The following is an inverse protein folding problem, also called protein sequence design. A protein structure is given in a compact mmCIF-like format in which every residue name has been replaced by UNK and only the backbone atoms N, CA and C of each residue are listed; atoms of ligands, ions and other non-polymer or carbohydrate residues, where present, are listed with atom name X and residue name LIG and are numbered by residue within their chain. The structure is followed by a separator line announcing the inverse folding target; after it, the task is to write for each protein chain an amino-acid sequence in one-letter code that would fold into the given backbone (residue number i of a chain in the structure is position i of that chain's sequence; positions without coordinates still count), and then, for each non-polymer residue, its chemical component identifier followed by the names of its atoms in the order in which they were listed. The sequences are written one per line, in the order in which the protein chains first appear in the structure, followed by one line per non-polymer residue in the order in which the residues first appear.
data_IF_894275030989
#
_entry.id   IF_894275030989
#
_cell.length_a   1.000
_cell.length_b   1.000
_cell.length_c   1.000
_cell.angle_alpha   90.00
_cell.angle_beta   90.00
_cell.angle_gamma   90.00
#
_symmetry.space_group_name_H-M   'P 1'
#
loop_
_entity.id
_entity.type
_entity.pdbx_description
1 polymer ?
#
# COMPACT_ATOMS: atom_id res chain seq x y z
N UNK A 1 75.85 21.73 -31.35
CA UNK A 1 75.06 22.93 -32.05
C UNK A 1 73.57 21.86 -31.74
N UNK A 2 72.08 22.80 -31.31
CA UNK A 2 72.45 23.81 -30.37
C UNK A 2 71.25 23.44 -29.59
N UNK A 3 71.12 23.60 -28.35
CA UNK A 3 70.88 24.62 -27.36
C UNK A 3 68.56 24.89 -27.77
N UNK A 4 67.61 24.66 -27.39
CA UNK A 4 67.77 25.56 -25.98
C UNK A 4 66.04 25.00 -25.21
N UNK A 5 65.73 25.46 -24.40
CA UNK A 5 64.90 24.73 -23.44
C UNK A 5 63.52 25.19 -22.92
N UNK A 6 63.38 24.89 -21.60
CA UNK A 6 62.06 25.95 -21.00
C UNK A 6 60.97 24.76 -20.55
N UNK A 7 60.94 23.74 -19.57
CA UNK A 7 59.96 23.76 -18.38
C UNK A 7 58.96 25.06 -18.31
N UNK A 8 57.47 25.10 -18.19
CA UNK A 8 57.00 26.03 -17.65
C UNK A 8 55.94 25.70 -17.23
N UNK A 9 55.05 25.43 -15.76
CA UNK A 9 53.74 24.97 -15.35
C UNK A 9 52.37 24.93 -16.28
N UNK A 10 51.62 23.98 -15.95
CA UNK A 10 50.23 24.03 -16.08
C UNK A 10 49.62 22.83 -15.12
N UNK A 11 49.88 22.67 -14.02
CA UNK A 11 49.37 22.52 -12.74
C UNK A 11 48.61 23.17 -12.16
N UNK A 12 47.36 23.66 -12.33
CA UNK A 12 46.22 24.52 -11.77
C UNK A 12 44.74 24.99 -12.60
N UNK A 13 44.21 24.10 -12.43
CA UNK A 13 42.79 24.95 -12.49
C UNK A 13 41.48 24.03 -12.18
N UNK A 14 41.65 23.12 -11.88
CA UNK A 14 40.22 22.39 -11.09
C UNK A 14 40.08 21.86 -9.72
N UNK A 15 40.93 22.79 -8.97
CA UNK A 15 40.77 22.71 -7.37
C UNK A 15 40.16 24.04 -6.54
N UNK A 16 39.54 25.30 -7.67
CA UNK A 16 39.36 26.66 -7.34
C UNK A 16 37.54 26.45 -7.41
N UNK A 17 36.98 25.87 -8.21
CA UNK A 17 35.94 26.76 -8.29
C UNK A 17 34.81 25.71 -7.24
N UNK A 18 34.84 24.68 -7.29
CA UNK A 18 34.05 23.51 -6.07
C UNK A 18 34.16 23.79 -4.50
N UNK A 19 35.07 24.67 -4.29
CA UNK A 19 35.71 25.22 -3.35
C UNK A 19 35.55 26.52 -3.04
N UNK A 20 34.81 27.32 -3.58
CA UNK A 20 33.89 28.69 -4.08
C UNK A 20 32.48 28.50 -4.02
N UNK A 21 31.94 27.62 -4.34
CA UNK A 21 30.16 27.90 -4.51
C UNK A 21 29.98 27.96 -2.81
N UNK A 22 30.08 27.45 -1.65
CA UNK A 22 29.18 27.99 -0.55
C UNK A 22 29.18 29.69 -0.47
N UNK A 23 30.36 30.54 -1.23
CA UNK A 23 30.58 32.01 -0.73
C UNK A 23 29.76 32.64 -2.00
N UNK A 24 29.64 32.10 -2.72
CA UNK A 24 28.76 32.39 -4.30
C UNK A 24 27.36 32.36 -4.33
N UNK A 25 26.87 31.24 -3.05
CA UNK A 25 25.46 31.13 -2.84
C UNK A 25 24.96 31.82 -1.71
N UNK A 26 25.89 32.66 -0.80
CA UNK A 26 25.65 33.42 0.13
C UNK A 26 26.00 34.91 -0.50
N UNK A 27 26.34 35.04 -1.46
CA UNK A 27 26.46 36.35 -2.24
C UNK A 27 25.19 36.45 -2.90
N UNK A 28 24.85 35.31 -3.89
CA UNK A 28 23.19 35.27 -4.48
C UNK A 28 22.43 35.50 -3.85
N UNK A 29 22.30 35.26 -2.25
CA UNK A 29 21.10 35.30 -1.13
C UNK A 29 20.91 36.56 -0.61
N UNK A 30 22.56 37.36 -0.23
CA UNK A 30 22.56 38.61 -0.21
C UNK A 30 22.00 39.97 -1.08
N UNK A 31 22.36 39.56 -2.88
CA UNK A 31 21.81 40.65 -3.52
C UNK A 31 20.28 39.89 -3.99
N UNK A 32 19.66 38.70 -3.39
CA UNK A 32 18.62 38.53 -3.54
C UNK A 32 17.43 39.61 -2.35
N UNK A 33 17.74 39.20 -1.37
CA UNK A 33 17.30 40.16 -0.46
C UNK A 33 17.47 41.45 -0.66
N UNK A 34 18.82 42.48 -0.71
CA UNK A 34 19.09 43.58 -0.95
C UNK A 34 18.37 44.14 -2.14
N UNK A 35 18.02 43.17 -3.61
CA UNK A 35 16.92 43.67 -4.55
C UNK A 35 15.57 43.79 -4.03
N UNK A 36 15.19 42.62 -3.48
CA UNK A 36 14.04 42.42 -2.73
C UNK A 36 13.92 43.64 -2.04
N UNK A 37 14.05 44.24 -1.08
CA UNK A 37 14.41 44.99 -0.54
C UNK A 37 14.32 46.61 -0.76
N UNK A 38 14.80 46.56 -1.98
CA UNK A 38 14.95 47.98 -2.96
C UNK A 38 13.70 47.73 -3.98
N UNK A 39 12.12 46.82 -4.08
CA UNK A 39 11.65 45.88 -4.67
C UNK A 39 11.57 45.92 -5.93
N UNK A 40 13.34 45.47 -6.56
CA UNK A 40 13.40 44.69 -7.68
C UNK A 40 12.95 43.71 -7.56
N UNK A 41 11.87 42.83 -7.68
CA UNK A 41 11.63 41.71 -7.50
C UNK A 41 11.49 40.55 -8.67
N UNK A 42 12.25 41.32 -9.65
CA UNK A 42 12.61 40.14 -11.32
C UNK A 42 14.36 39.90 -10.62
N UNK A 43 14.61 41.05 -10.21
CA UNK A 43 16.61 41.14 -10.04
C UNK A 43 16.47 39.66 -8.96
N UNK A 44 15.50 40.11 -7.76
CA UNK A 44 16.08 39.48 -6.71
C UNK A 44 15.45 37.53 -6.75
N UNK A 45 14.52 37.39 -7.66
CA UNK A 45 14.48 36.08 -8.14
C UNK A 45 15.54 35.39 -9.03
N UNK A 46 16.24 36.03 -9.74
CA UNK A 46 17.43 35.79 -10.50
C UNK A 46 18.47 35.36 -9.77
N UNK A 47 18.28 36.23 -8.47
CA UNK A 47 19.50 35.69 -7.69
C UNK A 47 19.28 34.65 -6.73
N UNK A 48 18.31 34.58 -6.38
CA UNK A 48 17.86 33.23 -5.74
C UNK A 48 17.68 31.66 -6.90
N UNK A 49 17.92 32.15 -7.95
CA UNK A 49 17.40 30.95 -9.05
C UNK A 49 18.95 30.73 -9.76
N UNK A 50 19.93 31.66 -9.56
CA UNK A 50 21.59 31.47 -9.27
C UNK A 50 21.86 30.71 -8.23
N UNK A 51 21.76 31.08 -7.31
CA UNK A 51 21.89 30.40 -5.84
C UNK A 51 21.27 29.05 -5.84
N UNK A 52 19.93 28.34 -6.19
CA UNK A 52 19.53 27.17 -6.20
C UNK A 52 20.37 26.42 -7.45
N UNK A 53 20.68 27.29 -9.03
CA UNK A 53 21.91 26.74 -9.74
C UNK A 53 23.01 25.80 -8.91
N UNK A 54 23.29 26.73 -7.90
CA UNK A 54 24.64 26.24 -7.30
C UNK A 54 24.52 25.20 -5.93
N UNK A 55 23.46 25.42 -5.40
CA UNK A 55 23.13 24.64 -4.47
C UNK A 55 21.45 24.51 -4.67
N UNK A 56 20.64 23.37 -5.61
CA UNK A 56 19.32 22.97 -5.26
C UNK A 56 18.72 22.68 -4.14
N UNK A 57 19.07 22.17 -3.14
CA UNK A 57 18.86 22.35 -1.88
C UNK A 57 18.91 22.58 -0.50
N UNK A 58 19.27 24.71 -0.87
CA UNK A 58 19.53 25.14 -0.40
C UNK A 58 18.46 26.21 0.19
N UNK A 59 18.40 25.35 2.17
CA UNK A 59 17.02 26.00 2.13
C UNK A 59 16.96 27.33 2.38
N UNK A 60 17.42 27.71 2.57
CA UNK A 60 17.11 29.53 2.34
C UNK A 60 17.05 30.21 1.21
N UNK A 61 17.44 29.56 0.55
CA UNK A 61 17.36 29.87 -1.11
C UNK A 61 15.88 29.50 -1.62
N UNK A 62 15.55 28.51 -1.04
CA UNK A 62 14.13 27.12 -1.26
C UNK A 62 12.95 28.36 -0.63
N UNK A 63 13.18 28.55 0.50
CA UNK A 63 12.02 29.67 1.44
C UNK A 63 11.90 30.98 0.75
N UNK A 64 13.16 31.45 0.19
CA UNK A 64 12.94 32.84 -0.42
C UNK A 64 12.17 32.61 -1.83
N UNK A 65 12.66 31.86 -2.45
CA UNK A 65 11.95 31.73 -3.88
C UNK A 65 10.20 31.61 -3.58
N UNK A 66 9.72 30.26 -2.82
CA UNK A 66 8.42 29.98 -2.06
C UNK A 66 7.80 31.69 -1.65
N UNK A 67 8.48 32.20 -1.18
CA UNK A 67 7.78 33.72 -0.38
C UNK A 67 7.30 34.73 -1.50
N UNK A 68 8.22 34.72 -2.12
CA UNK A 68 8.34 35.65 -3.44
C UNK A 68 7.39 35.11 -4.30
N UNK A 69 7.13 33.37 -4.49
CA UNK A 69 5.50 32.83 -5.67
C UNK A 69 4.61 33.40 -4.66
N UNK A 70 4.42 32.91 -3.47
CA UNK A 70 3.83 32.97 -2.54
C UNK A 70 3.27 35.10 -2.60
N UNK A 71 3.83 35.69 -2.52
CA UNK A 71 3.36 37.25 -2.84
C UNK A 71 2.93 37.73 -4.09
N UNK A 72 3.81 36.63 -4.95
CA UNK A 72 3.02 36.95 -6.71
C UNK A 72 1.72 36.43 -6.91
N UNK A 73 0.82 35.53 -5.94
CA UNK A 73 -0.58 34.50 -6.24
C UNK A 73 -0.15 33.70 -6.91
N UNK A 74 1.03 32.91 -6.70
CA UNK A 74 1.06 31.58 -7.34
C UNK A 74 1.65 30.47 -6.56
N UNK A 75 0.23 30.05 -5.43
CA UNK A 75 1.06 29.30 -4.00
C UNK A 75 0.69 27.74 -4.77
N UNK A 76 0.54 27.45 -5.53
CA UNK A 76 0.82 26.27 -6.71
C UNK A 76 2.61 26.10 -6.75
N UNK A 77 2.82 27.26 -7.22
CA UNK A 77 4.56 27.00 -7.49
C UNK A 77 4.95 27.22 -6.22
N UNK A 78 5.15 28.12 -5.18
CA UNK A 78 5.29 28.47 -3.75
C UNK A 78 5.27 27.37 -3.05
N UNK A 79 4.43 26.72 -3.01
CA UNK A 79 4.14 25.06 -2.54
C UNK A 79 5.23 24.32 -3.01
N UNK A 80 5.36 23.92 -4.16
CA UNK A 80 6.75 22.95 -4.28
C UNK A 80 7.85 23.00 -3.93
N UNK A 81 7.93 24.29 -3.86
CA UNK A 81 9.32 25.45 -2.92
C UNK A 81 9.45 24.73 -1.51
N UNK A 82 8.37 25.15 -0.63
CA UNK A 82 7.46 24.71 0.39
C UNK A 82 8.16 22.89 0.71
N UNK A 83 7.56 22.52 -0.14
CA UNK A 83 7.82 20.97 0.20
C UNK A 83 9.62 20.03 -0.30
N UNK A 84 9.42 20.78 -0.48
CA UNK A 84 11.28 20.50 -0.93
C UNK A 84 11.97 20.42 0.47
N UNK A 85 11.85 21.66 1.18
CA UNK A 85 12.04 21.94 2.75
C UNK A 85 11.61 21.02 3.40
N UNK A 86 9.84 20.94 3.52
CA UNK A 86 9.20 20.29 4.59
C UNK A 86 10.00 18.88 4.46
N UNK A 87 10.26 18.01 3.19
CA UNK A 87 10.64 16.73 3.19
C UNK A 87 11.89 16.39 3.32
N UNK A 88 12.55 17.21 3.69
CA UNK A 88 13.78 17.39 4.80
C UNK A 88 13.91 16.27 5.67
N UNK A 89 14.58 14.54 5.54
CA UNK A 89 14.53 13.67 6.83
C UNK A 89 15.18 14.56 8.10
N UNK A 90 14.65 14.29 9.45
CA UNK A 90 14.88 14.78 10.21
C UNK A 90 16.58 14.67 10.54
N UNK A 91 16.97 14.06 10.22
CA UNK A 91 18.70 13.37 10.39
C UNK A 91 19.16 14.34 9.48
N UNK A 92 18.99 15.23 8.48
CA UNK A 92 19.59 15.87 7.46
C UNK A 92 18.79 17.22 8.12
N UNK A 93 18.30 17.92 9.04
CA UNK A 93 18.23 18.85 9.26
C UNK A 93 18.96 19.39 10.40
N UNK A 94 19.59 20.47 9.71
CA UNK A 94 20.66 21.09 10.78
C UNK A 94 19.89 22.55 11.90
N UNK A 95 20.51 22.60 12.92
CA UNK A 95 19.92 22.95 13.96
C UNK A 95 19.41 24.80 13.55
N UNK A 96 20.44 25.38 12.58
CA UNK A 96 19.71 26.36 12.02
C UNK A 96 19.00 26.74 11.04
N UNK A 97 18.27 25.39 10.63
CA UNK A 97 17.39 25.44 9.67
C UNK A 97 15.78 25.18 9.93
N UNK A 98 15.49 24.73 11.34
CA UNK A 98 14.60 24.19 12.11
C UNK A 98 13.79 24.91 12.20
N UNK A 99 13.49 26.67 12.40
CA UNK A 99 12.58 27.36 11.96
C UNK A 99 11.57 27.32 10.44
N UNK A 100 13.04 26.95 9.58
CA UNK A 100 12.51 27.64 8.15
C UNK A 100 11.64 25.95 8.18
N UNK A 101 12.27 24.89 8.47
CA UNK A 101 11.16 23.26 7.75
C UNK A 101 9.78 23.81 8.58
N UNK A 102 9.91 23.52 9.75
CA UNK A 102 9.04 23.65 10.28
C UNK A 102 7.56 24.56 10.32
N UNK A 103 8.39 26.20 9.44
CA UNK A 103 7.59 27.52 8.76
C UNK A 103 6.97 26.42 7.50
N UNK A 104 8.12 25.49 6.51
CA UNK A 104 7.70 24.95 5.15
C UNK A 104 6.66 23.82 5.42
N UNK A 105 6.61 23.22 6.61
CA UNK A 105 5.72 22.18 6.55
C UNK A 105 4.28 22.62 7.38
N UNK A 106 4.34 24.01 7.99
CA UNK A 106 3.18 24.88 8.04
C UNK A 106 2.69 25.37 6.94
N UNK A 107 2.97 25.98 6.15
CA UNK A 107 3.02 26.55 4.35
C UNK A 107 2.30 25.91 4.16
N UNK A 108 3.12 24.34 3.35
CA UNK A 108 2.39 23.03 2.95
C UNK A 108 1.37 22.53 3.43
N UNK A 109 1.27 22.71 4.70
CA UNK A 109 -0.42 21.98 5.75
C UNK A 109 -1.72 23.21 5.04
N UNK A 110 -1.24 24.35 5.34
CA UNK A 110 -2.40 25.42 5.17
C UNK A 110 -2.83 25.65 3.89
N UNK A 111 -1.74 25.59 2.36
CA UNK A 111 -1.96 25.74 1.56
C UNK A 111 -2.80 24.37 1.18
N UNK A 112 -2.56 22.91 1.25
CA UNK A 112 -3.58 21.81 1.40
C UNK A 112 -4.28 21.78 1.96
N UNK A 113 -4.85 22.28 3.43
CA UNK A 113 -5.82 22.40 3.80
C UNK A 113 -6.75 23.55 3.18
N UNK A 114 -6.37 24.44 2.75
CA UNK A 114 -7.10 25.67 1.96
C UNK A 114 -8.10 25.01 0.54
N UNK A 115 -6.97 23.93 -0.49
CA UNK A 115 -7.26 23.73 -1.27
C UNK A 115 -8.26 21.88 -1.25
N UNK A 116 -8.00 21.65 -0.43
CA UNK A 116 -8.91 20.96 0.12
C UNK A 116 -10.38 21.14 0.29
N UNK A 117 -10.58 22.32 0.64
CA UNK A 117 -12.12 23.19 1.31
C UNK A 117 -12.30 23.79 0.05
N UNK A 118 -11.81 23.94 -0.99
CA UNK A 118 -11.90 24.50 -1.99
C UNK A 118 -12.30 23.77 -3.25
N UNK A 119 -11.84 22.41 -2.81
CA UNK A 119 -12.48 21.66 -4.12
C UNK A 119 -13.35 20.97 -3.68
N UNK A 120 -13.76 20.63 -1.92
CA UNK A 120 -14.78 19.97 -1.58
C UNK A 120 -16.19 21.03 -1.49
N UNK A 121 -15.80 22.45 -1.11
CA UNK A 121 -17.05 23.52 -2.00
C UNK A 121 -17.26 23.57 -3.25
N UNK A 122 -16.11 23.71 -4.27
CA UNK A 122 -16.56 23.76 -5.85
C UNK A 122 -17.58 22.34 -6.17
N UNK A 123 -17.11 21.12 -5.44
CA UNK A 123 -17.70 19.89 -5.74
C UNK A 123 -19.45 19.78 -5.60
N UNK A 124 -19.00 19.79 -3.82
CA UNK A 124 -20.48 20.42 -3.73
C UNK A 124 -21.90 21.50 -4.52
N UNK A 125 -21.42 22.88 -4.94
CA UNK A 125 -21.84 23.22 -5.38
C UNK A 125 -22.34 22.83 -7.13
N UNK A 126 -21.47 22.06 -7.51
CA UNK A 126 -21.42 20.83 -8.70
C UNK A 126 -22.39 19.87 -8.48
N UNK A 127 -22.97 19.32 -7.96
CA UNK A 127 -24.03 18.40 -6.93
C UNK A 127 -23.16 17.43 -6.98
N UNK A 128 -21.35 17.08 -6.93
CA UNK A 128 -20.77 16.19 -6.39
C UNK A 128 -20.32 16.33 -5.13
N UNK A 129 -20.95 16.51 -4.17
CA UNK A 129 -20.99 16.50 -2.48
C UNK A 129 -20.77 15.36 -1.89
N UNK A 130 -20.09 15.20 -0.71
CA UNK A 130 -20.25 14.02 -0.29
C UNK A 130 -21.17 12.81 -0.15
N UNK A 131 -22.26 13.54 -0.12
CA UNK A 131 -24.01 12.28 -0.12
C UNK A 131 -24.50 12.31 -1.76
N UNK A 132 -23.74 13.18 -2.60
CA UNK A 132 -24.24 13.01 -3.92
C UNK A 132 -23.24 12.28 -4.87
N UNK A 133 -22.18 12.35 -4.84
CA UNK A 133 -20.97 12.44 -5.75
C UNK A 133 -20.70 10.66 -5.46
N UNK A 134 -20.52 9.91 -6.78
CA UNK A 134 -20.60 8.48 -6.99
C UNK A 134 -19.16 7.71 -6.05
N UNK A 135 -19.49 6.61 -5.33
CA UNK A 135 -18.59 6.27 -4.47
C UNK A 135 -16.67 6.60 -4.97
N UNK A 136 -16.78 5.96 -5.87
CA UNK A 136 -15.18 5.64 -6.61
C UNK A 136 -14.87 6.86 -7.38
N UNK A 137 -15.74 8.31 -7.36
CA UNK A 137 -14.97 9.55 -7.67
C UNK A 137 -15.04 10.01 -6.00
N UNK A 138 -15.94 10.07 -5.13
CA UNK A 138 -15.19 10.12 -3.87
C UNK A 138 -14.08 10.15 -3.52
N UNK A 139 -13.95 8.73 -3.49
CA UNK A 139 -12.06 8.01 -3.32
C UNK A 139 -11.15 8.88 -4.26
N UNK A 140 -11.40 9.14 -5.40
CA UNK A 140 -10.24 9.81 -6.50
C UNK A 140 -10.01 11.36 -6.15
N UNK A 141 -10.94 11.83 -5.18
CA UNK A 141 -11.04 13.34 -4.65
C UNK A 141 -10.60 13.25 -3.17
N UNK A 142 -10.55 12.03 -2.29
CA UNK A 142 -9.36 11.77 -1.60
C UNK A 142 -8.18 11.07 -1.57
N UNK A 143 -7.85 10.91 -3.02
CA UNK A 143 -6.62 10.83 -2.91
C UNK A 143 -6.05 12.27 -3.70
N UNK A 144 -6.77 12.69 -4.16
CA UNK A 144 -6.27 13.86 -4.72
C UNK A 144 -5.91 15.29 -3.89
N UNK A 145 -6.76 15.16 -2.60
CA UNK A 145 -6.06 15.86 -1.48
C UNK A 145 -5.56 14.95 -0.69
N UNK A 146 -4.97 13.88 -1.09
CA UNK A 146 -3.54 13.32 -0.15
C UNK A 146 -4.07 12.72 1.15
N UNK A 147 -5.64 12.76 1.25
CA UNK A 147 -6.53 11.92 2.49
C UNK A 147 -6.25 10.08 2.30
N UNK A 148 -6.20 9.99 1.32
CA UNK A 148 -6.23 8.57 0.86
C UNK A 148 -5.03 8.32 -0.16
N UNK A 149 -4.61 6.99 -0.43
CA UNK A 149 -3.13 6.41 -1.19
C UNK A 149 -4.02 6.01 -2.60
N UNK A 150 -2.81 6.23 -3.69
CA UNK A 150 -3.30 5.07 -4.87
C UNK A 150 -2.29 3.81 -4.64
N UNK A 151 -3.52 3.02 -4.22
CA UNK A 151 -3.24 1.27 -4.05
C UNK A 151 -2.36 0.38 -4.95
N UNK A 152 -1.30 -0.05 -5.62
CA UNK A 152 -1.26 -0.94 -6.55
C UNK A 152 -1.59 -2.16 -5.57
N UNK A 153 -1.69 -3.20 -6.94
CA UNK A 153 -1.72 -4.59 -6.23
C UNK A 153 0.12 -5.21 -6.65
N UNK A 154 0.07 -5.62 -5.68
CA UNK A 154 1.90 -5.96 -5.29
C UNK A 154 1.82 -7.72 -5.15
N UNK A 155 1.54 -8.64 -5.87
CA UNK A 155 1.67 -9.70 -5.76
C UNK A 155 3.09 -10.17 -5.63
N UNK A 156 2.93 -11.12 -4.54
CA UNK A 156 4.72 -11.85 -4.81
C UNK A 156 5.06 -12.40 -5.65
N UNK A 157 4.00 -13.35 -6.48
CA UNK A 157 4.62 -14.57 -6.84
C UNK A 157 4.29 -14.01 -8.69
N UNK A 158 3.60 -14.04 -8.84
CA UNK A 158 3.01 -13.78 -10.56
C UNK A 158 1.74 -12.54 -10.32
N UNK A 159 2.12 -11.34 -11.30
CA UNK A 159 1.63 -10.00 -11.70
C UNK A 159 1.11 -10.50 -12.97
N UNK A 160 -0.45 -10.72 -13.03
CA UNK A 160 -1.58 -10.70 -14.39
C UNK A 160 -1.63 -9.26 -14.89
N UNK A 161 -1.12 -8.73 -15.59
CA UNK A 161 -1.54 -7.37 -16.29
C UNK A 161 -3.12 -6.94 -16.33
N UNK A 162 -3.43 -6.05 -16.22
CA UNK A 162 -4.71 -4.69 -17.07
C UNK A 162 -5.65 -5.63 -16.13
N UNK A 163 -5.34 -6.12 -14.71
CA UNK A 163 -6.69 -6.40 -13.72
C UNK A 163 -6.58 -5.15 -12.74
N UNK A 164 -7.98 -4.81 -12.47
CA UNK A 164 -8.42 -3.65 -11.87
C UNK A 164 -8.06 -3.71 -10.29
N UNK A 165 -7.07 -2.62 -9.22
CA UNK A 165 -6.77 -3.11 -8.15
C UNK A 165 -7.68 -2.54 -7.28
N UNK A 166 -8.98 -3.30 -7.09
CA UNK A 166 -10.22 -3.06 -6.53
C UNK A 166 -9.30 -3.21 -4.95
N UNK A 167 -10.18 -3.15 -4.09
CA UNK A 167 -9.61 -2.97 -2.43
C UNK A 167 -10.68 -4.24 -1.83
N UNK A 168 -12.00 -3.35 -2.29
CA UNK A 168 -12.76 -4.52 -2.10
C UNK A 168 -14.27 -4.71 -2.89
N UNK A 169 -14.13 -5.91 -3.62
CA UNK A 169 -15.35 -5.69 -4.57
C UNK A 169 -16.99 -5.52 -4.02
N UNK A 170 -17.79 -5.05 -5.06
CA UNK A 170 -19.32 -5.35 -4.08
C UNK A 170 -20.00 -6.10 -4.60
N UNK A 171 -20.23 -6.63 -3.22
CA UNK A 171 -21.07 -8.15 -2.89
C UNK A 171 -21.97 -8.85 -3.99
N UNK A 172 -22.97 -7.52 -4.52
CA UNK A 172 -23.67 -8.02 -5.77
C UNK A 172 -22.93 -9.18 -7.20
N UNK A 173 -22.17 -8.85 -7.00
CA UNK A 173 -20.98 -9.56 -8.30
C UNK A 173 -20.69 -10.67 -7.74
N UNK A 174 -21.27 -11.09 -6.58
CA UNK A 174 -20.79 -12.74 -6.30
C UNK A 174 -22.60 -13.48 -5.62
N UNK A 175 -23.12 -13.34 -6.41
CA UNK A 175 -24.29 -13.93 -6.13
C UNK A 175 -23.97 -14.98 -5.91
N UNK A 176 -22.78 -16.33 -5.84
CA UNK A 176 -23.33 -17.39 -5.19
C UNK A 176 -22.61 -17.37 -3.70
N UNK A 177 -22.20 -16.64 -3.17
CA UNK A 177 -22.26 -16.16 -1.72
C UNK A 177 -23.63 -16.21 -0.95
N UNK A 178 -25.05 -16.27 -1.76
CA UNK A 178 -26.18 -15.90 -1.38
C UNK A 178 -26.24 -17.29 -0.58
N UNK A 179 -26.17 -18.82 -1.22
CA UNK A 179 -25.70 -20.04 -0.60
C UNK A 179 -24.97 -20.02 0.74
N UNK A 180 -23.48 -19.46 0.33
CA UNK A 180 -22.59 -19.43 1.73
C UNK A 180 -23.74 -18.62 2.94
N UNK A 181 -23.85 -17.22 2.48
CA UNK A 181 -24.34 -16.86 4.10
C UNK A 181 -25.62 -17.42 4.73
N UNK A 182 -26.27 -18.00 3.53
CA UNK A 182 -27.68 -18.67 3.97
C UNK A 182 -27.34 -20.33 5.03
N UNK A 183 -26.12 -20.74 4.43
CA UNK A 183 -25.44 -22.05 5.73
C UNK A 183 -24.54 -21.32 6.57
N UNK A 184 -24.86 -20.57 6.70
CA UNK A 184 -23.97 -19.78 8.43
C UNK A 184 -24.30 -20.71 9.71
N UNK A 185 -25.86 -21.08 9.53
CA UNK A 185 -26.08 -21.75 11.12
C UNK A 185 -24.93 -23.02 10.96
N UNK A 186 -25.73 -23.69 9.89
CA UNK A 186 -24.60 -24.78 9.62
C UNK A 186 -22.94 -25.02 9.58
N UNK A 187 -22.39 -24.29 8.79
CA UNK A 187 -21.47 -23.71 8.84
C UNK A 187 -20.46 -23.61 10.37
N UNK A 188 -21.23 -22.62 10.91
CA UNK A 188 -21.00 -22.25 12.67
C UNK A 188 -21.39 -23.45 13.48
N UNK A 189 -22.10 -24.12 13.36
CA UNK A 189 -22.22 -25.52 14.06
C UNK A 189 -21.05 -26.12 13.90
N UNK A 190 -20.82 -26.85 12.66
CA UNK A 190 -19.32 -27.31 11.99
C UNK A 190 -17.99 -26.82 13.09
N UNK A 191 -17.88 -25.41 12.78
CA UNK A 191 -17.28 -24.75 13.73
C UNK A 191 -16.93 -25.27 14.88
N UNK A 192 -18.24 -25.03 15.88
CA UNK A 192 -18.04 -25.01 17.15
C UNK A 192 -18.33 -26.66 17.21
N UNK A 193 -18.21 -27.44 16.77
CA UNK A 193 -17.99 -29.19 16.99
C UNK A 193 -16.16 -29.14 16.83
N UNK A 194 -16.13 -28.81 15.96
CA UNK A 194 -14.44 -28.69 15.94
C UNK A 194 -13.74 -28.21 16.99
N UNK A 195 -13.91 -27.04 17.01
CA UNK A 195 -13.19 -26.67 18.59
C UNK A 195 -13.82 -27.33 19.81
N UNK A 196 -14.93 -27.71 20.05
CA UNK A 196 -15.09 -28.62 21.15
C UNK A 196 -14.36 -30.13 21.37
N UNK A 197 -14.29 -30.50 19.96
CA UNK A 197 -13.16 -32.04 20.02
C UNK A 197 -11.83 -31.63 20.02
N UNK A 198 -11.44 -30.25 20.45
CA UNK A 198 -10.30 -29.78 20.20
C UNK A 198 -9.35 -29.76 19.24
N UNK A 199 -9.98 -30.00 18.01
CA UNK A 199 -9.07 -30.00 16.67
C UNK A 199 -8.09 -28.96 16.42
N UNK A 200 -6.90 -29.31 16.29
CA UNK A 200 -5.22 -29.13 16.10
C UNK A 200 -5.31 -27.93 14.56
N UNK A 201 -5.71 -26.07 15.08
CA UNK A 201 -5.36 -25.73 14.39
C UNK A 201 -3.88 -25.66 14.35
N UNK A 202 -3.13 -25.11 13.68
CA UNK A 202 -1.85 -25.15 13.35
C UNK A 202 -1.59 -23.73 12.17
N UNK A 203 -0.33 -23.54 13.02
CA UNK A 203 0.20 -22.11 12.55
C UNK A 203 -0.32 -21.75 10.50
N UNK A 204 -0.58 -20.48 10.35
CA UNK A 204 -1.24 -20.87 8.85
C UNK A 204 0.22 -20.12 7.66
N UNK A 205 1.22 -19.81 8.19
CA UNK A 205 2.20 -19.87 7.54
C UNK A 205 3.20 -20.66 8.31
N UNK A 206 3.62 -21.29 7.53
CA UNK A 206 4.26 -22.19 8.34
C UNK A 206 6.11 -22.10 7.46
N UNK A 207 7.45 -21.89 8.44
CA UNK A 207 8.52 -22.03 8.06
C UNK A 207 9.19 -23.15 6.87
N UNK A 208 9.46 -22.85 5.80
CA UNK A 208 10.10 -23.74 5.12
C UNK A 208 11.30 -23.90 5.44
N UNK A 209 12.34 -24.33 5.98
CA UNK A 209 13.88 -24.31 6.63
C UNK A 209 14.90 -24.66 5.21
N UNK A 210 14.36 -24.86 3.72
CA UNK A 210 15.17 -24.65 2.91
C UNK A 210 15.42 -23.35 2.19
N UNK A 211 14.75 -22.06 2.89
CA UNK A 211 14.60 -21.08 2.29
C UNK A 211 15.06 -19.91 3.77
N UNK A 212 15.45 -19.06 3.04
CA UNK A 212 15.72 -17.63 3.58
C UNK A 212 14.31 -17.40 4.79
N UNK A 213 14.39 -16.70 6.03
CA UNK A 213 13.42 -16.46 6.12
C UNK A 213 12.74 -14.78 5.42
N UNK A 214 11.42 -15.20 5.25
CA UNK A 214 10.77 -14.24 4.39
C UNK A 214 10.68 -13.03 5.06
N UNK A 215 10.65 -11.79 4.21
CA UNK A 215 10.66 -10.58 4.53
C UNK A 215 9.67 -9.46 5.63
N UNK A 216 8.64 -10.63 5.49
CA UNK A 216 7.25 -10.55 6.19
C UNK A 216 7.57 -10.83 7.53
N UNK A 217 8.35 -10.18 8.86
CA UNK A 217 8.36 -10.57 9.74
C UNK A 217 6.90 -10.52 10.67
N UNK A 218 6.97 -11.80 11.47
CA UNK A 218 5.41 -11.65 12.39
C UNK A 218 4.35 -12.54 11.70
N UNK A 219 4.68 -12.93 10.32
CA UNK A 219 3.47 -14.25 10.22
C UNK A 219 3.96 -15.69 9.90
N UNK A 220 5.08 -15.79 9.74
CA UNK A 220 5.67 -17.02 9.99
C UNK A 220 5.78 -17.84 11.60
N UNK A 221 5.04 -18.88 11.24
CA UNK A 221 5.07 -19.39 12.55
C UNK A 221 4.59 -18.85 14.04
N UNK A 222 3.50 -18.01 13.43
CA UNK A 222 2.27 -17.08 14.56
C UNK A 222 1.46 -18.14 15.20
N UNK A 223 1.77 -18.48 16.58
CA UNK A 223 1.06 -18.98 17.37
C UNK A 223 -0.23 -18.42 17.35
N UNK A 224 -0.31 -17.22 17.38
CA UNK A 224 -1.93 -16.56 17.57
C UNK A 224 -2.73 -16.15 16.31
N UNK A 225 -2.12 -17.07 15.02
CA UNK A 225 -2.79 -16.96 13.81
C UNK A 225 -2.88 -18.30 13.31
N UNK A 226 -3.97 -19.32 13.49
CA UNK A 226 -3.81 -20.24 13.29
C UNK A 226 -5.19 -20.50 12.42
N UNK A 227 -4.81 -22.16 11.55
CA UNK A 227 -5.58 -22.45 10.73
C UNK A 227 -6.54 -23.85 10.99
N UNK A 228 -7.38 -24.17 10.54
CA UNK A 228 -7.87 -25.71 10.06
C UNK A 228 -8.13 -25.56 8.67
N UNK A 229 -7.63 -26.53 7.94
CA UNK A 229 -7.64 -26.31 6.58
C UNK A 229 -8.94 -27.96 6.22
N UNK A 230 -10.12 -27.51 5.11
CA UNK A 230 -10.76 -28.13 4.78
C UNK A 230 -10.36 -28.31 3.22
N UNK A 231 -9.30 -27.50 2.22
CA UNK A 231 -8.65 -27.92 1.54
C UNK A 231 -7.42 -26.78 1.32
N UNK A 232 -6.26 -27.64 1.36
CA UNK A 232 -4.92 -27.51 0.70
C UNK A 232 -4.39 -27.37 -0.59
N UNK A 233 -4.16 -26.40 -0.95
CA UNK A 233 -2.89 -26.89 -1.68
C UNK A 233 -4.23 -27.50 -3.09
N UNK A 234 -5.04 -27.12 -3.19
CA UNK A 234 -6.13 -28.02 -4.19
C UNK A 234 -6.57 -29.10 -4.15
N UNK A 235 -5.98 -29.60 -2.51
CA UNK A 235 -6.08 -30.97 -2.28
C UNK A 235 -7.44 -30.83 -1.19
N UNK A 236 -8.34 -31.80 -0.96
CA UNK A 236 -8.87 -32.21 0.21
C UNK A 236 -8.46 -32.70 1.32
N UNK A 237 -9.14 -31.93 2.66
CA UNK A 237 -8.10 -32.72 3.92
C UNK A 237 -9.14 -33.22 4.25
N UNK A 238 -8.57 -34.58 5.58
CA UNK A 238 -9.62 -34.70 6.76
C UNK A 238 -10.24 -33.78 7.29
N UNK A 239 -10.46 -32.43 7.23
CA UNK A 239 -10.85 -31.24 7.54
C UNK A 239 -12.22 -31.58 7.36
N UNK A 240 -12.42 -31.13 5.77
CA UNK A 240 -13.56 -31.30 4.72
C UNK A 240 -14.93 -32.12 4.98
N UNK A 241 -14.11 -33.68 5.36
CA UNK A 241 -15.20 -34.60 5.57
C UNK A 241 -15.79 -34.21 7.32
N UNK A 242 -15.26 -33.58 8.31
CA UNK A 242 -15.94 -32.80 9.27
C UNK A 242 -16.63 -32.10 9.05
N UNK A 243 -16.40 -31.28 7.49
CA UNK A 243 -18.05 -29.48 7.51
C UNK A 243 -18.23 -30.15 6.45
N UNK A 244 -18.80 -31.36 6.08
CA UNK A 244 -19.55 -31.61 4.80
C UNK A 244 -20.52 -30.65 4.49
N UNK A 245 -21.06 -29.76 5.39
CA UNK A 245 -22.64 -28.64 5.30
C UNK A 245 -21.15 -27.39 4.58
N UNK A 246 -20.04 -27.30 5.14
CA UNK A 246 -19.67 -25.71 4.46
C UNK A 246 -19.05 -26.57 2.93
N UNK A 247 -18.37 -27.70 2.76
CA UNK A 247 -18.38 -28.03 1.28
C UNK A 247 -19.19 -27.93 0.99
N UNK A 248 -20.48 -28.07 1.41
CA UNK A 248 -21.72 -28.26 0.47
C UNK A 248 -22.31 -26.47 0.01
N UNK A 249 -21.88 -25.89 0.72
CA UNK A 249 -22.40 -24.78 0.98
C UNK A 249 -21.36 -23.67 -0.81
N UNK A 250 -20.04 -24.40 -0.52
CA UNK A 250 -18.82 -24.14 -1.67
C UNK A 250 -19.32 -24.69 -2.83
N UNK A 251 -20.06 -25.43 -3.04
CA UNK A 251 -20.20 -26.41 -4.14
C UNK A 251 -20.52 -25.32 -5.92
N UNK A 252 -20.69 -24.69 -5.51
CA UNK A 252 -21.46 -23.32 -6.61
C UNK A 252 -20.23 -22.15 -6.51
N UNK A 253 -19.16 -22.03 -5.37
CA UNK A 253 -18.18 -20.96 -5.52
C UNK A 253 -17.21 -21.22 -6.86
N UNK A 254 -17.10 -20.49 -7.50
CA UNK A 254 -16.16 -20.52 -8.54
C UNK A 254 -14.43 -20.58 -8.24
N UNK A 255 -14.59 -21.42 -7.12
CA UNK A 255 -12.77 -21.59 -6.49
C UNK A 255 -11.61 -21.97 -7.66
N UNK A 256 -10.75 -20.82 -7.45
CA UNK A 256 -9.59 -20.70 -8.01
C UNK A 256 -8.90 -22.11 -8.00
N UNK A 257 -9.16 -22.77 -8.94
CA UNK A 257 -8.47 -24.29 -9.29
C UNK A 257 -7.56 -24.03 -10.00
N UNK A 258 -5.82 -24.37 -9.27
CA UNK A 258 -5.08 -24.39 -9.73
C UNK A 258 -3.95 -25.47 -8.69
N UNK A 259 -3.62 -26.89 -9.65
CA UNK A 259 -3.13 -27.47 -9.24
C UNK A 259 -1.80 -27.25 -8.33
N UNK A 260 -1.97 -27.92 -7.06
CA UNK A 260 -0.77 -28.08 -5.99
C UNK A 260 -0.64 -26.67 -5.37
N UNK A 261 -1.78 -25.75 -5.28
CA UNK A 261 -1.51 -24.13 -5.29
C UNK A 261 -3.02 -23.88 -4.75
N UNK A 262 -4.29 -23.83 -5.30
CA UNK A 262 -5.03 -23.78 -4.84
C UNK A 262 -6.14 -24.15 -5.42
N UNK A 263 -7.44 -24.48 -4.62
CA UNK A 263 -8.15 -23.46 -3.80
C UNK A 263 -7.53 -24.44 -2.46
N UNK A 264 -7.73 -22.64 -1.36
CA UNK A 264 -7.51 -23.00 -0.47
C UNK A 264 -8.49 -23.02 0.25
N UNK A 265 -9.12 -23.82 1.44
CA UNK A 265 -10.60 -23.40 2.14
C UNK A 265 -9.87 -23.83 3.52
N UNK A 266 -10.60 -22.79 4.69
CA UNK A 266 -9.87 -23.33 6.02
C UNK A 266 -10.93 -21.80 6.63
N UNK A 267 -10.71 -22.68 8.10
CA UNK A 267 -11.36 -21.52 9.05
C UNK A 267 -9.63 -21.23 9.54
N UNK A 268 -9.81 -19.53 9.53
CA UNK A 268 -8.77 -18.99 10.26
C UNK A 268 -8.90 -18.43 11.53
N UNK A 269 -8.18 -18.63 12.77
CA UNK A 269 -8.45 -18.05 14.18
C UNK A 269 -7.51 -17.06 14.30
N UNK A 270 -7.57 -16.02 14.56
CA UNK A 270 -6.37 -15.05 15.32
C UNK A 270 -6.97 -14.67 16.59
N UNK A 271 -6.31 -14.98 17.81
CA UNK A 271 -6.15 -15.02 18.96
C UNK A 271 -6.35 -13.48 19.74
N UNK A 272 -6.78 -13.25 20.73
CA UNK A 272 -6.77 -12.04 21.26
C UNK A 272 -5.89 -11.67 21.57
N UNK A 273 -6.09 -10.04 21.53
CA UNK A 273 -4.47 -9.20 21.16
C UNK A 273 -3.46 -9.33 19.95
N UNK A 274 -3.77 -10.77 18.75
CA UNK A 274 -3.45 -10.46 18.03
C UNK A 274 -3.21 -9.38 16.20
N UNK A 275 -2.23 -9.55 16.12
CA UNK A 275 -2.20 -8.56 14.96
C UNK A 275 -1.67 -9.08 13.76
N UNK A 276 -1.66 -9.29 12.64
CA UNK A 276 -1.38 -9.50 11.54
C UNK A 276 -1.23 -8.50 11.09
N UNK A 277 0.65 -8.33 10.70
CA UNK A 277 1.22 -6.98 9.76
C UNK A 277 0.54 -7.22 8.45
N UNK A 278 0.84 -5.58 7.79
CA UNK A 278 0.86 -5.41 6.52
C UNK A 278 1.44 -6.44 5.90
N UNK A 279 0.90 -6.65 4.98
CA UNK A 279 1.36 -7.76 3.82
C UNK A 279 0.45 -8.06 2.33
N UNK A 280 0.99 -8.78 1.25
CA UNK A 280 0.30 -9.17 -0.11
C UNK A 280 0.44 -10.38 -0.57
N UNK A 281 -0.35 -10.86 -1.23
CA UNK A 281 -0.88 -12.47 -1.51
C UNK A 281 0.05 -12.31 -2.53
N UNK A 282 -0.03 -13.33 -2.55
CA UNK A 282 1.03 -14.41 -3.86
C UNK A 282 0.56 -14.25 -5.53
N UNK A 283 -0.55 -13.73 -5.87
CA UNK A 283 -1.10 -13.93 -7.41
C UNK A 283 -2.27 -13.28 -7.40
N UNK A 284 -2.15 -12.18 -8.22
CA UNK A 284 -3.58 -11.19 -8.32
C UNK A 284 -4.66 -11.97 -9.24
N UNK A 285 -4.61 -13.45 -9.61
CA UNK A 285 -5.40 -14.01 -10.83
C UNK A 285 -6.64 -14.01 -9.97
N UNK A 286 -6.43 -14.24 -8.89
CA UNK A 286 -7.72 -14.84 -7.43
C UNK A 286 -8.07 -13.99 -6.52
N UNK A 287 -9.32 -14.20 -6.26
CA UNK A 287 -9.31 -12.61 -4.69
C UNK A 287 -10.48 -13.80 -3.90
N UNK A 288 -10.23 -13.37 -2.49
CA UNK A 288 -10.29 -13.85 -1.39
C UNK A 288 -11.44 -13.45 -0.68
N UNK A 289 -12.37 -14.77 -0.30
CA UNK A 289 -13.69 -14.39 0.61
C UNK A 289 -13.34 -14.90 1.99
N UNK A 290 -14.28 -13.91 2.38
CA UNK A 290 -14.38 -14.17 3.96
C UNK A 290 -15.92 -14.04 4.25
N UNK A 291 -15.93 -15.17 4.92
CA UNK A 291 -17.45 -14.98 5.73
C UNK A 291 -17.27 -15.14 7.35
N UNK A 292 -17.81 -14.70 7.85
CA UNK A 292 -17.37 -14.19 9.27
C UNK A 292 -18.24 -15.45 10.02
N UNK A 293 -17.62 -16.36 10.90
CA UNK A 293 -18.65 -17.18 11.70
C UNK A 293 -18.02 -16.81 12.99
N UNK A 294 -17.38 -16.64 13.63
CA UNK A 294 -16.85 -15.90 15.57
C UNK A 294 -16.51 -14.49 14.97
N UNK A 295 -17.07 -13.42 14.99
CA UNK A 295 -16.41 -12.27 14.95
C UNK A 295 -17.09 -11.41 16.19
N UNK A 296 -16.17 -9.99 16.73
CA UNK A 296 -16.77 -9.00 17.26
C UNK A 296 -16.63 -7.78 16.45
N UNK A 297 -16.77 -6.73 17.10
CA UNK A 297 -16.44 -4.70 17.13
C UNK A 297 -15.25 -4.75 16.94
N UNK A 298 -14.42 -5.20 18.04
CA UNK A 298 -12.91 -5.04 18.23
C UNK A 298 -12.16 -5.69 17.21
N UNK A 299 -12.65 -6.55 16.12
CA UNK A 299 -11.61 -7.35 15.00
C UNK A 299 -12.06 -6.40 14.08
N UNK A 300 -10.73 -5.74 13.44
CA UNK A 300 -10.79 -5.58 12.42
C UNK A 300 -9.66 -5.68 10.91
N UNK A 301 -10.47 -5.60 9.34
CA UNK A 301 -9.66 -5.93 8.44
C UNK A 301 -9.44 -4.90 7.56
N UNK A 302 -7.86 -4.21 7.48
CA UNK A 302 -7.59 -3.30 6.43
C UNK A 302 -7.38 -4.04 4.79
N UNK A 303 -7.92 -3.08 4.01
CA UNK A 303 -7.32 -3.63 2.21
C UNK A 303 -7.17 -2.17 1.65
N UNK A 304 -5.58 -1.39 1.59
CA UNK A 304 -5.36 -0.24 1.22
C UNK A 304 -5.90 1.10 2.20
N UNK A 305 -6.65 1.03 1.24
CA UNK A 305 -7.07 2.69 2.49
C UNK A 305 -9.07 2.27 3.39
N UNK A 306 -9.31 0.99 3.17
CA UNK A 306 -10.21 0.89 3.48
C UNK A 306 -10.26 -0.39 4.48
N UNK A 307 -10.94 0.17 5.93
CA UNK A 307 -10.60 -0.87 7.33
C UNK A 307 -12.41 -1.04 7.08
N UNK A 308 -12.71 -2.84 7.09
CA UNK A 308 -13.91 -3.08 7.74
C UNK A 308 -13.86 -3.84 8.66
N UNK A 309 -15.04 -3.66 9.70
CA UNK A 309 -15.20 -5.07 10.60
C UNK A 309 -16.56 -6.07 10.24
N UNK A 310 -16.23 -7.04 10.49
CA UNK A 310 -17.13 -7.81 10.31
C UNK A 310 -18.25 -8.45 10.87
N UNK A 311 -19.40 -8.76 9.93
CA UNK A 311 -20.37 -8.33 10.74
C UNK A 311 -20.74 -10.16 10.42
N UNK A 312 -21.23 -10.83 11.47
CA UNK A 312 -21.43 -12.06 11.64
C UNK A 312 -22.35 -12.97 10.39
N UNK A 313 -21.92 -14.01 9.78
CA UNK A 313 -22.69 -14.62 8.60
C UNK A 313 -22.98 -13.92 7.60
N UNK A 314 -22.10 -12.80 7.15
CA UNK A 314 -21.92 -11.54 6.27
C UNK A 314 -20.35 -12.04 5.27
N UNK A 315 -20.32 -12.48 4.48
CA UNK A 315 -19.15 -12.44 3.34
C UNK A 315 -19.18 -11.00 2.27
N UNK A 316 -17.69 -10.92 2.51
CA UNK A 316 -17.02 -9.96 1.70
C UNK A 316 -16.07 -10.72 0.39
N UNK A 317 -15.44 -9.91 -0.31
CA UNK A 317 -14.70 -10.39 -1.54
C UNK A 317 -13.69 -9.46 -1.41
N UNK A 318 -12.35 -9.12 -1.69
CA UNK A 318 -11.14 -8.57 -1.41
C UNK A 318 -9.91 -8.81 -2.39
N UNK A 319 -9.43 -8.34 -2.90
CA UNK A 319 -8.07 -8.54 -3.83
C UNK A 319 -6.76 -8.33 -2.16
N UNK A 320 -6.22 -9.86 -2.16
CA UNK A 320 -5.03 -9.65 -1.51
C UNK A 320 -3.49 -9.21 -1.43
N UNK A 321 -3.93 -9.34 -2.99
CA UNK A 321 -2.20 -8.94 -3.77
C UNK A 321 -2.63 -7.14 -3.05
N UNK A 322 -3.71 -6.28 -2.66
CA UNK A 322 -3.43 -4.78 -2.22
C UNK A 322 -3.00 -4.98 -0.74
N UNK A 323 -1.85 -4.37 -0.19
CA UNK A 323 -1.55 -4.23 1.27
C UNK A 323 -2.47 -4.13 1.94
N UNK A 324 -2.45 -4.93 2.85
CA UNK A 324 -3.71 -5.69 3.81
C UNK A 324 -3.10 -5.94 5.40
N UNK A 325 -3.93 -5.83 6.23
CA UNK A 325 -3.65 -6.34 7.30
C UNK A 325 -4.92 -6.41 8.54
N UNK A 326 -4.56 -7.00 9.51
CA UNK A 326 -5.95 -7.94 10.91
C UNK A 326 -5.37 -7.42 11.60
N UNK A 327 -6.43 -7.15 12.61
CA UNK A 327 -6.05 -7.56 13.97
C UNK A 327 -7.65 -7.86 15.01
N UNK A 328 -7.06 -8.62 15.88
CA UNK A 328 -8.36 -8.80 16.73
C UNK A 328 -7.61 -7.98 18.21
N UNK A 329 -8.71 -7.10 18.50
CA UNK A 329 -8.37 -6.41 19.51
C UNK A 329 -9.09 -6.42 20.61
N UNK A 330 -10.05 -7.59 20.94
CA UNK A 330 -10.39 -8.39 21.73
C UNK A 330 -10.35 -9.27 22.84
N UNK A 331 -10.73 -9.48 23.57
CA UNK A 331 -10.62 -10.76 25.06
C UNK A 331 -11.36 -12.21 24.17
N UNK A 332 -11.51 -12.42 23.05
CA UNK A 332 -12.31 -13.31 22.62
C UNK A 332 -11.52 -13.93 21.54
N UNK A 333 -11.25 -15.40 20.92
CA UNK A 333 -10.63 -15.98 19.32
C UNK A 333 -11.76 -15.16 18.49
N UNK A 334 -10.89 -14.48 17.13
CA UNK A 334 -11.75 -14.14 16.59
C UNK A 334 -11.43 -15.60 15.16
N UNK A 335 -12.65 -15.84 14.55
CA UNK A 335 -12.34 -17.09 13.23
C UNK A 335 -13.50 -16.89 12.38
N UNK A 336 -12.94 -16.86 11.10
CA UNK A 336 -13.56 -16.58 9.74
C UNK A 336 -13.46 -18.03 9.08
N UNK A 337 -14.32 -18.32 7.68
CA UNK A 337 -14.45 -19.37 6.71
C UNK A 337 -13.24 -18.39 5.50
N UNK A 338 -12.04 -18.80 5.44
CA UNK A 338 -11.18 -18.28 3.80
C UNK A 338 -11.55 -19.54 3.32
N UNK A 339 -11.95 -19.13 1.66
CA UNK A 339 -11.73 -19.19 0.50
C UNK A 339 -11.43 -18.70 -0.46
N UNK A 340 -10.67 -19.09 -1.31
CA UNK A 340 -9.81 -18.29 -2.65
C UNK A 340 -10.82 -18.60 -4.08
N UNK A 341 -11.23 -17.41 -4.88
CA UNK A 341 -12.49 -17.39 -6.10
C UNK A 341 -11.27 -17.41 -7.07
N UNK A 342 -11.36 -17.64 -8.51
CA UNK A 342 -11.08 -17.01 -9.45
C UNK A 342 -11.54 -15.91 -10.01
N UNK A 343 -10.41 -14.39 -10.39
CA UNK A 343 -11.20 -13.37 -10.63
C UNK A 343 -11.98 -14.00 -11.78
N UNK A 344 -13.42 -12.68 -11.63
CA UNK A 344 -14.84 -12.49 -12.74
C UNK A 344 -14.31 -12.12 -13.69
N UNK A 345 -13.31 -11.51 -13.63
CA UNK A 345 -12.75 -10.23 -14.62
C UNK A 345 -11.59 -11.51 -15.92
N UNK A 346 -11.71 -12.37 -15.42
CA UNK A 346 -10.53 -13.37 -16.14
C UNK A 346 -11.25 -13.86 -16.84
N UNK A 347 -11.36 -14.55 -18.36
CA UNK A 347 -11.77 -15.21 -18.97
C UNK A 347 -11.55 -17.02 -18.63
N UNK A 348 -12.34 -17.67 -19.16
CA UNK A 348 -11.71 -18.98 -18.95
C UNK A 348 -10.53 -19.22 -19.66
N UNK A 349 -10.29 -19.29 -21.12
CA UNK A 349 -9.13 -19.66 -21.90
C UNK A 349 -7.92 -19.33 -21.44
N UNK A 350 -7.83 -17.74 -20.46
CA UNK A 350 -6.73 -16.84 -19.83
C UNK A 350 -6.67 -17.85 -18.19
N UNK A 351 -7.91 -18.18 -18.02
CA UNK A 351 -7.39 -19.46 -16.82
C UNK A 351 -6.81 -20.51 -16.58
N UNK A 352 -6.90 -21.41 -17.95
CA UNK A 352 -6.78 -22.61 -18.77
C UNK A 352 -5.34 -21.92 -18.97
N UNK A 353 -4.61 -21.00 -19.66
CA UNK A 353 -3.39 -20.49 -19.90
C UNK A 353 -2.74 -20.65 -18.73
N UNK A 354 -3.16 -19.43 -17.72
CA UNK A 354 -2.40 -19.72 -16.10
C UNK A 354 -2.32 -21.01 -15.69
N UNK A 355 -3.20 -21.76 -15.69
CA UNK A 355 -3.05 -23.35 -15.11
C UNK A 355 -2.18 -23.88 -16.29
N UNK A 356 -1.88 -24.00 -17.52
CA UNK A 356 -0.96 -24.94 -17.89
C UNK A 356 0.32 -23.93 -17.25
N UNK A 357 0.75 -22.42 -17.59
CA UNK A 357 1.86 -21.43 -16.88
C UNK A 357 2.45 -22.52 -15.58
N UNK A 358 1.08 -22.50 -14.56
CA UNK A 358 1.76 -23.26 -13.14
C UNK A 358 1.65 -24.55 -13.35
N UNK A 359 1.55 -25.27 -14.29
CA UNK A 359 1.81 -27.24 -14.40
C UNK A 359 3.39 -26.83 -15.23
N UNK A 360 3.72 -25.78 -15.82
CA UNK A 360 5.02 -26.07 -16.97
C UNK A 360 6.02 -25.71 -15.78
N UNK A 361 5.88 -24.60 -14.76
CA UNK A 361 6.66 -24.20 -13.68
C UNK A 361 7.30 -25.67 -12.50
N UNK A 362 5.76 -26.18 -12.39
CA UNK A 362 5.74 -27.59 -11.38
C UNK A 362 6.98 -28.30 -12.32
N UNK A 363 6.66 -28.77 -13.54
CA UNK A 363 7.35 -29.67 -14.23
C UNK A 363 8.97 -29.10 -14.45
N UNK A 364 9.53 -27.92 -14.21
CA UNK A 364 10.71 -27.16 -14.26
C UNK A 364 11.57 -27.29 -12.66
N UNK A 365 10.40 -27.07 -11.64
CA UNK A 365 11.46 -27.01 -10.51
C UNK A 365 11.10 -28.17 -9.71
N UNK A 366 10.11 -29.24 -9.75
CA UNK A 366 9.77 -30.22 -9.57
C UNK A 366 8.05 -30.25 -8.60
N UNK A 367 7.50 -29.99 -8.38
CA UNK A 367 5.72 -30.07 -7.76
C UNK A 367 6.34 -29.19 -6.31
N UNK A 368 6.04 -27.69 -6.44
CA UNK A 368 6.32 -27.34 -5.01
C UNK A 368 4.69 -26.04 -5.13
N UNK A 369 4.41 -26.02 -3.84
CA UNK A 369 3.33 -24.74 -3.93
C UNK A 369 4.37 -23.75 -4.44
N UNK A 370 3.59 -22.19 -3.89
CA UNK A 370 3.74 -21.07 -4.22
C UNK A 370 5.40 -20.82 -2.91
N UNK A 371 6.35 -20.82 -4.05
CA UNK A 371 7.57 -20.82 -3.84
C UNK A 371 7.84 -19.28 -3.04
N UNK A 372 7.79 -18.47 -2.24
CA UNK A 372 8.60 -17.25 -1.65
C UNK A 372 10.13 -17.19 -2.16
#
# INVERSE_FOLDING_TARGET
MMSDPSQNDSAGTHGSVANLAPVYVQESLSQARARADNGDILGALAAIDHALSLEPRNVTALMMKADHLLKQGDPRAATAFYAAVARLPAASVRPEWNSEVVRAREMVRRYSQAFEEYVRTAMELRGFGPKQAPPRFSRAIEVLVGKARAYAQEPRYFYYPELAPIQFFDRKDFPFLDAVEAAYPDIRAELDALIAEGADFAPYVVHDQKRPPSSQRGLVDNSAWTAFFLMKEGARTVGADRCPNTMAALSNAPLAAIPNRTPAVLFSRLTPGAHIPAHTGMINTRLICHLAVKTNQHCAFRVGNETRVWEQGKAWVFDDTIDHEAWNKSDEDRTILIFDIWRPDIPEDERLGFIALCEAIDEFNGRQAWND
#
